data_IF_516781382723
#
_entry.id   IF_516781382723
#
_cell.length_a   1.000
_cell.length_b   1.000
_cell.length_c   1.000
_cell.angle_alpha   90.00
_cell.angle_beta   90.00
_cell.angle_gamma   90.00
#
_symmetry.space_group_name_H-M   'P 1'
#
loop_
_entity.id
_entity.type
_entity.pdbx_description
1 polymer ?
#
# COMPACT_ATOMS: atom_id res chain seq x y z
N UNK A 1 19.57 -16.71 -5.14
CA UNK A 1 19.27 -17.25 -3.11
C UNK A 1 18.07 -16.80 -3.04
N UNK A 2 17.15 -17.25 -2.52
CA UNK A 2 15.82 -17.30 -1.75
C UNK A 2 15.89 -17.02 -1.06
N UNK A 3 15.31 -15.47 -0.19
CA UNK A 3 14.84 -15.03 1.18
C UNK A 3 14.74 -16.12 2.27
N UNK A 4 13.73 -17.54 1.91
CA UNK A 4 13.18 -18.44 2.55
C UNK A 4 15.11 -19.31 2.68
N UNK A 5 15.36 -19.76 1.84
CA UNK A 5 17.10 -20.33 2.12
C UNK A 5 17.92 -19.60 3.01
N UNK A 6 17.58 -17.86 3.20
CA UNK A 6 18.76 -17.35 4.10
C UNK A 6 18.04 -17.73 5.20
N UNK A 7 16.96 -16.89 5.13
CA UNK A 7 16.46 -17.48 6.74
C UNK A 7 16.69 -19.35 7.18
N UNK A 8 16.16 -19.99 6.59
CA UNK A 8 16.40 -21.37 7.09
C UNK A 8 18.06 -21.46 7.40
N UNK A 9 19.11 -21.06 6.62
CA UNK A 9 20.25 -21.05 6.94
C UNK A 9 20.71 -19.84 8.47
N UNK A 10 20.44 -18.83 7.99
CA UNK A 10 20.58 -17.80 9.35
C UNK A 10 19.73 -18.68 10.61
N UNK A 11 18.88 -19.38 10.73
CA UNK A 11 18.51 -20.51 11.86
C UNK A 11 19.09 -21.39 12.21
N UNK A 12 19.55 -22.35 11.22
CA UNK A 12 20.82 -23.31 11.00
C UNK A 12 21.81 -22.64 11.64
N UNK A 13 22.15 -21.28 12.26
CA UNK A 13 23.35 -20.90 12.27
C UNK A 13 24.88 -20.70 11.52
N UNK A 14 24.68 -21.44 10.36
CA UNK A 14 25.43 -20.63 9.26
C UNK A 14 26.14 -19.76 9.63
N UNK A 15 27.41 -19.51 9.81
CA UNK A 15 27.95 -18.13 9.33
C UNK A 15 28.60 -18.05 8.51
N UNK A 16 28.73 -18.95 7.42
CA UNK A 16 28.88 -18.58 5.86
C UNK A 16 28.34 -17.53 5.18
N UNK A 17 27.03 -17.21 5.80
CA UNK A 17 26.18 -15.91 4.52
C UNK A 17 26.79 -14.86 4.93
N UNK A 18 26.93 -14.68 3.51
CA UNK A 18 26.86 -12.87 2.83
C UNK A 18 26.32 -12.15 3.85
N UNK A 19 27.18 -11.00 4.01
CA UNK A 19 26.91 -9.94 4.83
C UNK A 19 25.46 -8.81 3.84
N UNK A 20 25.42 -9.24 2.37
CA UNK A 20 24.64 -8.51 1.62
C UNK A 20 23.53 -9.46 1.82
N UNK A 21 23.50 -11.05 2.23
CA UNK A 21 22.58 -11.59 1.94
C UNK A 21 21.47 -11.59 3.51
N UNK A 22 22.50 -11.42 4.65
CA UNK A 22 21.44 -10.97 5.88
C UNK A 22 21.04 -9.54 6.23
N UNK A 23 22.00 -8.75 5.25
CA UNK A 23 21.40 -6.71 5.14
C UNK A 23 19.85 -6.81 4.19
N UNK A 24 19.69 -7.47 3.17
CA UNK A 24 18.70 -8.39 2.57
C UNK A 24 17.05 -8.90 3.12
N UNK A 25 17.85 -10.06 4.08
CA UNK A 25 17.23 -10.32 5.06
C UNK A 25 16.75 -9.70 6.51
N UNK A 26 16.89 -8.54 6.65
CA UNK A 26 16.91 -7.38 7.47
C UNK A 26 15.56 -6.80 7.06
N UNK A 27 15.91 -6.04 6.14
CA UNK A 27 15.30 -5.26 5.17
C UNK A 27 14.00 -5.71 5.20
N UNK A 28 13.95 -7.02 4.12
CA UNK A 28 12.51 -7.88 4.45
C UNK A 28 11.92 -7.84 5.04
N UNK A 29 12.11 -8.40 6.17
CA UNK A 29 11.78 -8.28 7.83
C UNK A 29 10.89 -7.15 8.26
N UNK A 30 11.93 -6.20 8.49
CA UNK A 30 11.78 -4.84 8.87
C UNK A 30 10.09 -3.98 7.56
N UNK A 31 10.33 -4.31 6.45
CA UNK A 31 9.56 -3.44 5.58
C UNK A 31 8.42 -4.58 5.46
N UNK A 32 8.23 -5.70 5.71
CA UNK A 32 7.09 -6.89 6.33
C UNK A 32 6.38 -6.38 7.28
N UNK A 33 7.02 -6.05 8.59
CA UNK A 33 6.44 -5.41 9.78
C UNK A 33 5.55 -3.95 9.83
N UNK A 34 6.05 -3.27 8.94
CA UNK A 34 6.14 -2.14 8.38
C UNK A 34 4.65 -1.93 7.60
N UNK A 35 5.00 -2.88 6.73
CA UNK A 35 3.66 -2.64 6.07
C UNK A 35 2.62 -3.32 6.86
N UNK A 36 2.61 -3.91 7.70
CA UNK A 36 1.34 -4.83 8.51
C UNK A 36 0.89 -3.73 9.39
N UNK A 37 1.81 -3.10 9.71
CA UNK A 37 1.19 -2.00 11.12
C UNK A 37 1.19 -1.00 10.37
N UNK A 38 1.78 -0.36 9.32
CA UNK A 38 0.72 0.77 8.36
C UNK A 38 -0.85 0.06 7.73
N UNK A 39 -0.99 -1.40 7.56
CA UNK A 39 -2.13 -1.28 6.89
C UNK A 39 -3.16 -1.41 8.55
N UNK A 40 -2.94 -1.94 9.63
CA UNK A 40 -3.90 -1.80 10.93
C UNK A 40 -4.43 -0.36 11.17
N UNK A 41 -3.10 0.55 10.84
CA UNK A 41 -3.32 2.07 11.12
C UNK A 41 -4.06 2.53 10.47
N UNK A 42 -3.88 2.55 8.93
CA UNK A 42 -3.88 3.34 8.36
C UNK A 42 -6.10 2.52 7.84
N UNK A 43 -6.11 1.25 7.88
CA UNK A 43 -7.59 0.61 8.20
C UNK A 43 -8.29 1.16 9.81
N UNK A 44 -7.49 1.39 11.03
CA UNK A 44 -8.25 2.02 11.74
C UNK A 44 -8.99 3.95 11.70
N UNK A 45 -7.84 4.34 11.07
CA UNK A 45 -8.02 6.26 11.06
C UNK A 45 -9.16 5.97 9.52
N UNK A 46 -9.18 5.22 8.71
CA UNK A 46 -10.21 5.24 7.64
C UNK A 46 -11.79 4.92 9.21
N UNK A 47 -11.59 3.88 9.65
CA UNK A 47 -12.87 3.74 10.27
C UNK A 47 -12.93 4.94 11.36
N UNK A 48 -12.59 5.48 11.88
CA UNK A 48 -12.14 6.89 12.20
C UNK A 48 -12.90 7.91 11.70
N UNK A 49 -12.32 8.11 10.76
CA UNK A 49 -12.89 9.28 9.42
C UNK A 49 -14.40 8.84 8.94
N UNK A 50 -14.42 7.61 8.88
CA UNK A 50 -15.92 7.43 8.49
C UNK A 50 -16.85 7.83 9.29
N UNK A 51 -16.67 7.37 11.02
CA UNK A 51 -17.38 7.56 11.99
C UNK A 51 -17.65 8.96 12.23
N UNK A 52 -16.35 9.79 12.30
CA UNK A 52 -16.45 11.00 12.66
C UNK A 52 -17.08 12.06 11.30
N UNK A 53 -16.84 11.44 9.94
CA UNK A 53 -17.14 12.36 9.13
C UNK A 53 -19.04 11.89 9.37
N UNK A 54 -19.78 10.72 9.28
CA UNK A 54 -20.93 10.49 9.92
C UNK A 54 -21.65 11.67 10.81
N UNK A 55 -20.52 11.46 12.02
CA UNK A 55 -21.32 12.08 13.22
C UNK A 55 -21.77 14.04 12.53
N UNK A 56 -20.23 14.19 12.21
CA UNK A 56 -20.10 15.87 11.47
C UNK A 56 -20.53 16.33 10.60
N UNK A 57 -21.48 15.64 9.86
CA UNK A 57 -22.08 15.26 8.34
C UNK A 57 -21.41 16.03 7.17
N UNK A 58 -20.21 15.91 7.54
CA UNK A 58 -18.78 16.54 6.91
C UNK A 58 -18.47 15.81 5.24
N UNK A 59 -19.20 16.34 4.32
CA UNK A 59 -18.49 15.44 3.06
C UNK A 59 -17.15 16.00 2.92
N UNK A 60 -16.68 17.08 3.11
CA UNK A 60 -14.95 16.80 3.25
C UNK A 60 -14.62 15.60 4.09
N UNK A 61 -14.65 15.58 5.21
CA UNK A 61 -14.10 14.50 6.05
C UNK A 61 -14.57 12.88 5.45
N UNK A 62 -15.82 12.47 4.71
CA UNK A 62 -16.19 11.73 4.13
C UNK A 62 -15.22 11.51 3.05
N UNK A 63 -14.92 12.40 2.05
CA UNK A 63 -13.67 11.95 0.84
C UNK A 63 -12.62 11.83 1.74
N UNK A 64 -11.84 12.59 2.74
CA UNK A 64 -10.66 12.34 2.69
C UNK A 64 -10.72 10.63 3.62
N UNK A 65 -11.79 10.04 4.04
CA UNK A 65 -11.77 8.79 4.64
C UNK A 65 -12.03 7.49 3.37
N UNK A 66 -12.08 8.01 1.85
CA UNK A 66 -12.46 6.75 1.38
C UNK A 66 -10.96 7.37 0.45
N UNK A 67 -10.08 8.25 1.21
CA UNK A 67 -9.03 8.35 0.49
C UNK A 67 -8.38 7.39 1.46
N UNK A 68 -8.05 7.48 2.73
CA UNK A 68 -7.38 6.56 3.81
C UNK A 68 -7.83 4.87 3.08
N UNK A 69 -9.49 4.32 3.00
CA UNK A 69 -9.45 3.06 2.70
C UNK A 69 -8.95 3.39 1.28
N UNK A 70 -8.57 3.90 0.49
CA UNK A 70 -7.67 3.79 -0.68
C UNK A 70 -5.96 3.25 -0.34
N UNK A 71 -5.69 3.89 0.77
CA UNK A 71 -4.46 3.74 1.06
C UNK A 71 -4.27 2.74 1.83
N UNK A 72 -5.80 2.05 2.31
CA UNK A 72 -5.78 0.34 2.93
C UNK A 72 -5.42 -0.24 1.77
N UNK A 73 -6.31 -0.35 0.66
CA UNK A 73 -6.37 -1.31 -0.71
C UNK A 73 -4.74 -1.31 -0.90
N UNK A 74 -4.26 -0.43 -1.16
CA UNK A 74 -3.10 0.06 -1.88
C UNK A 74 -2.22 -0.83 -0.75
N UNK A 75 -1.92 -0.83 0.53
CA UNK A 75 -1.37 -1.90 1.27
C UNK A 75 -1.52 -3.08 0.82
N UNK A 76 -2.52 -3.51 1.44
CA UNK A 76 -2.95 -5.18 0.93
C UNK A 76 -2.26 -5.44 -0.23
N UNK A 77 -2.64 -4.39 -1.72
CA UNK A 77 -1.90 -5.35 -2.99
C UNK A 77 -0.70 -5.18 -2.80
N UNK A 78 0.41 -4.09 -1.84
CA UNK A 78 1.58 -4.34 -1.62
C UNK A 78 1.92 -5.51 -1.05
N UNK A 79 1.15 -6.01 0.22
CA UNK A 79 1.28 -6.88 0.63
C UNK A 79 1.41 -8.54 0.18
N UNK A 80 0.50 -8.40 -0.84
CA UNK A 80 0.19 -9.86 -1.35
C UNK A 80 1.19 -9.56 -3.30
N UNK A 81 1.27 -8.40 -3.24
CA UNK A 81 2.74 -8.77 -4.52
C UNK A 81 3.43 -8.82 -3.72
N UNK A 82 4.38 -8.60 -2.37
CA UNK A 82 5.51 -9.02 -1.91
C UNK A 82 5.07 -10.65 -1.52
N UNK A 83 4.04 -10.89 -1.57
CA UNK A 83 3.99 -12.45 -1.12
C UNK A 83 3.99 -13.09 -2.69
N UNK A 84 3.78 -12.45 -3.77
CA UNK A 84 4.00 -13.05 -4.89
C UNK A 84 5.41 -13.08 -5.41
N UNK A 85 6.21 -12.10 -5.29
CA UNK A 85 7.18 -11.75 -5.01
C UNK A 85 8.45 -13.33 -4.35
N UNK A 86 7.96 -13.46 -3.40
CA UNK A 86 9.01 -14.67 -2.84
C UNK A 86 7.99 -15.85 -3.89
N UNK A 87 7.15 -16.28 -4.40
CA UNK A 87 7.35 -17.47 -5.30
C UNK A 87 8.90 -17.58 -5.89
N UNK A 88 9.30 -18.97 -5.82
CA UNK A 88 10.02 -18.79 -7.06
C UNK A 88 9.92 -18.97 -8.59
N UNK A 89 10.75 -19.01 -9.15
CA UNK A 89 10.73 -19.30 -10.84
C UNK A 89 10.05 -20.74 -11.23
N UNK A 90 8.54 -20.06 -11.99
CA UNK A 90 8.12 -21.27 -12.96
C UNK A 90 8.42 -21.22 -14.17
N UNK A 91 8.02 -22.10 -14.43
CA UNK A 91 8.32 -22.26 -16.07
C UNK A 91 7.78 -21.77 -17.09
N UNK A 92 6.53 -20.37 -16.62
CA UNK A 92 6.10 -19.41 -17.54
C UNK A 92 7.31 -18.38 -17.18
N UNK A 93 7.97 -17.73 -16.14
CA UNK A 93 8.47 -16.79 -15.64
C UNK A 93 10.31 -17.06 -15.41
N UNK A 94 11.18 -17.52 -16.54
CA UNK A 94 12.41 -17.88 -16.26
C UNK A 94 13.34 -17.10 -15.70
N UNK A 95 13.00 -15.67 -15.18
CA UNK A 95 13.87 -14.40 -14.79
C UNK A 95 13.40 -14.44 -13.21
N UNK A 96 11.96 -14.55 -12.92
CA UNK A 96 11.47 -15.08 -11.87
C UNK A 96 10.43 -13.86 -11.25
N UNK A 97 9.68 -13.77 -10.59
CA UNK A 97 8.37 -12.92 -9.45
C UNK A 97 9.21 -11.75 -9.06
N UNK A 98 10.07 -11.83 -9.26
CA UNK A 98 10.68 -10.46 -8.28
C UNK A 98 10.70 -8.98 -8.70
N UNK A 99 10.05 -8.55 -10.31
CA UNK A 99 9.88 -7.61 -10.45
C UNK A 99 8.10 -7.27 -10.54
N UNK A 100 7.16 -7.90 -9.80
CA UNK A 100 5.61 -8.00 -9.76
C UNK A 100 5.27 -6.59 -8.44
N UNK A 101 6.10 -6.82 -7.44
CA UNK A 101 6.05 -5.35 -6.96
C UNK A 101 6.40 -3.92 -7.12
N UNK A 102 7.20 -4.06 -8.33
CA UNK A 102 7.45 -2.50 -8.81
C UNK A 102 6.69 -2.22 -9.65
N UNK A 103 6.16 -3.45 -10.45
CA UNK A 103 4.74 -2.86 -11.15
C UNK A 103 3.43 -2.77 -10.48
N UNK A 104 3.63 -3.42 -9.58
CA UNK A 104 2.15 -3.26 -8.49
C UNK A 104 2.21 -1.97 -7.86
N UNK A 105 3.26 -1.52 -7.37
CA UNK A 105 3.77 -0.10 -6.82
C UNK A 105 3.50 0.89 -7.62
N UNK A 106 4.53 0.47 -8.96
CA UNK A 106 4.04 1.95 -9.84
C UNK A 106 2.60 1.81 -10.96
N UNK A 107 1.78 0.89 -10.75
CA UNK A 107 0.19 1.14 -11.21
C UNK A 107 -0.15 1.63 -10.04
N UNK A 108 -0.04 1.61 -9.10
CA UNK A 108 -1.33 2.21 -7.83
C UNK A 108 -0.55 3.67 -8.01
N UNK A 109 1.14 4.24 -8.31
CA UNK A 109 1.01 5.17 -8.11
C UNK A 109 0.17 5.81 -9.39
N UNK A 110 0.11 5.12 -10.35
CA UNK A 110 -0.65 6.09 -11.55
C UNK A 110 -1.62 5.96 -11.24
N UNK A 111 -2.82 5.45 -10.71
CA UNK A 111 -4.00 5.44 -10.62
C UNK A 111 -3.90 6.95 -9.30
N UNK A 112 -3.21 6.94 -8.60
CA UNK A 112 -3.44 7.73 -7.25
C UNK A 112 -2.80 8.90 -8.24
N UNK A 113 -2.24 9.59 -9.38
CA UNK A 113 -1.88 10.37 -9.87
C UNK A 113 -2.80 11.00 -10.97
N UNK A 114 -4.02 9.96 -11.70
CA UNK A 114 -4.75 10.13 -12.10
C UNK A 114 -6.01 11.18 -11.35
N UNK A 115 -6.28 10.29 -10.42
CA UNK A 115 -7.36 10.48 -9.16
C UNK A 115 -7.18 12.26 -8.77
N UNK A 116 -5.90 12.51 -8.20
CA UNK A 116 -5.71 13.41 -7.50
C UNK A 116 -5.47 14.85 -8.97
N UNK A 117 -5.14 14.30 -9.85
CA UNK A 117 -5.70 15.70 -11.21
C UNK A 117 -7.29 15.42 -11.15
N UNK A 118 -7.30 14.54 -11.67
CA UNK A 118 -9.22 14.75 -12.02
C UNK A 118 -9.56 15.37 -10.67
N UNK A 119 -9.39 15.13 -9.00
CA UNK A 119 -9.58 15.99 -7.96
C UNK A 119 -9.82 17.38 -7.88
N UNK A 120 -8.14 17.78 -8.53
CA UNK A 120 -7.77 19.43 -8.93
C UNK A 120 -8.82 19.77 -10.20
N UNK A 121 -8.86 19.60 -11.36
CA UNK A 121 -9.88 19.89 -12.37
C UNK A 121 -11.57 20.06 -11.73
N UNK A 122 -11.84 18.94 -10.49
CA UNK A 122 -13.10 19.44 -10.66
C UNK A 122 -13.25 20.74 -9.59
N UNK A 123 -12.36 20.49 -9.01
CA UNK A 123 -12.12 21.69 -7.86
C UNK A 123 -12.28 23.21 -8.91
N UNK A 124 -11.18 22.85 -9.56
CA UNK A 124 -11.19 24.48 -10.57
C UNK A 124 -12.31 24.46 -11.11
N UNK A 125 -13.34 23.77 -11.74
CA UNK A 125 -14.53 23.88 -12.76
C UNK A 125 -14.85 24.03 -11.67
N UNK A 126 -15.81 24.00 -10.39
CA UNK A 126 -16.28 23.66 -9.61
C UNK A 126 -16.61 24.94 -8.57
N UNK A 127 -15.71 25.97 -8.96
CA UNK A 127 -15.74 27.20 -7.94
C UNK A 127 -16.94 28.32 -8.00
N UNK A 128 -17.58 28.39 -9.43
CA UNK A 128 -18.47 29.01 -9.58
C UNK A 128 -19.75 28.89 -9.28
N UNK A 129 -19.76 27.66 -8.57
CA UNK A 129 -21.24 27.53 -8.32
C UNK A 129 -21.41 27.52 -6.73
N UNK A 130 -22.70 28.30 -7.17
CA UNK A 130 -23.18 28.75 -5.52
C UNK A 130 -23.89 27.90 -4.53
N UNK A 131 -23.16 27.39 -3.28
CA UNK A 131 -23.72 26.44 -2.25
C UNK A 131 -25.25 27.07 -1.85
N UNK A 132 -26.30 26.19 -2.29
CA UNK A 132 -27.63 26.31 -1.90
C UNK A 132 -27.97 25.80 -0.55
N UNK A 133 -28.28 26.15 0.36
CA UNK A 133 -28.51 25.95 1.87
C UNK A 133 -29.56 24.64 1.88
N UNK A 134 -29.19 23.38 2.38
CA UNK A 134 -30.45 22.57 2.62
C UNK A 134 -31.49 23.22 3.43
N UNK A 135 -32.99 23.28 2.78
CA UNK A 135 -34.19 23.65 3.45
C UNK A 135 -33.96 22.73 4.72
N UNK A 136 -34.32 23.70 6.27
CA UNK A 136 -34.58 23.36 7.39
C UNK A 136 -35.61 22.32 7.77
#
# INVERSE_FOLDING_TARGET
MALIEVEMRIRAGDTNVSDRDRQRYKLYHDARKAAWIGLVVNLLLAVIKVIAGVIGQSMALLADAVNSLADTVTTIVVLVAMHVARRPADEEHPYGHTRAEAIAGSSVAIIIAVVAALTIYKSFTHWHTEHILPPV
#
